data_IF_505902598172
#
_entry.id   IF_505902598172
#
_cell.length_a   1.000
_cell.length_b   1.000
_cell.length_c   1.000
_cell.angle_alpha   90.00
_cell.angle_beta   90.00
_cell.angle_gamma   90.00
#
_symmetry.space_group_name_H-M   'P 1'
#
loop_
_entity.id
_entity.type
_entity.pdbx_description
1 polymer ?
#
# COMPACT_ATOMS: atom_id res chain seq x y z
N UNK A 1 -30.34 8.67 31.07
CA UNK A 1 -30.49 9.18 29.96
C UNK A 1 -30.96 8.69 29.19
N UNK A 2 -32.24 10.12 28.53
CA UNK A 2 -32.83 9.91 27.65
C UNK A 2 -32.09 9.96 26.45
N UNK A 3 -32.37 9.04 25.21
CA UNK A 3 -32.04 8.52 24.27
C UNK A 3 -32.73 9.86 23.26
N UNK A 4 -31.67 10.17 22.50
CA UNK A 4 -31.94 11.85 21.87
C UNK A 4 -32.86 11.23 20.64
N UNK A 5 -33.84 11.37 20.06
CA UNK A 5 -34.66 10.81 18.95
C UNK A 5 -33.88 11.09 17.62
N UNK A 6 -32.77 12.04 17.36
CA UNK A 6 -32.39 12.65 16.47
C UNK A 6 -30.93 11.74 16.30
N UNK A 7 -30.32 10.83 16.94
CA UNK A 7 -29.78 10.33 17.32
C UNK A 7 -29.99 8.96 17.06
N UNK A 8 -29.20 8.25 15.84
CA UNK A 8 -29.38 7.00 14.71
C UNK A 8 -28.16 7.13 13.36
N UNK A 9 -28.61 5.63 13.18
CA UNK A 9 -27.56 5.74 11.86
C UNK A 9 -28.64 6.15 10.51
N UNK A 10 -27.69 6.99 10.00
CA UNK A 10 -27.87 7.18 9.26
C UNK A 10 -27.86 6.93 7.72
N UNK A 11 -28.37 6.24 6.73
CA UNK A 11 -28.35 5.72 5.05
C UNK A 11 -28.67 6.15 4.46
N UNK A 12 -27.66 6.74 3.21
CA UNK A 12 -27.66 7.71 1.96
C UNK A 12 -27.79 6.76 0.82
N UNK A 13 -26.61 6.39 0.53
CA UNK A 13 -26.22 5.66 -0.57
C UNK A 13 -25.77 3.92 -0.04
N UNK A 14 -26.27 3.69 -0.61
CA UNK A 14 -25.54 2.10 -1.07
C UNK A 14 -25.37 1.60 -2.45
N UNK A 15 -23.87 0.95 -2.45
CA UNK A 15 -23.25 -0.16 -3.49
C UNK A 15 -22.93 -1.53 -3.96
N UNK A 16 -23.41 -1.81 -3.79
CA UNK A 16 -23.01 -3.39 -4.33
C UNK A 16 -21.87 -4.18 -5.36
N UNK A 17 -20.85 -4.37 -5.56
CA UNK A 17 -19.80 -4.32 -6.14
C UNK A 17 -19.49 -6.31 -5.59
N UNK A 18 -19.66 -6.55 -6.56
CA UNK A 18 -18.72 -8.33 -6.83
C UNK A 18 -17.26 -7.99 -6.69
N UNK A 19 -17.13 -8.42 -5.58
CA UNK A 19 -14.91 -8.53 -5.76
C UNK A 19 -14.77 -9.95 -6.03
N UNK A 20 -13.70 -9.98 -6.76
CA UNK A 20 -12.75 -11.02 -7.38
C UNK A 20 -10.92 -10.84 -7.23
N UNK A 21 -11.20 -12.56 -6.42
CA UNK A 21 -9.60 -12.07 -6.30
C UNK A 21 -8.57 -12.26 -7.81
N UNK A 22 -8.04 -11.03 -7.91
CA UNK A 22 -6.82 -11.02 -9.25
C UNK A 22 -5.96 -12.40 -9.11
N UNK A 23 -5.80 -12.75 -10.28
CA UNK A 23 -4.17 -13.83 -10.85
C UNK A 23 -3.20 -13.62 -10.00
N UNK A 24 -2.61 -14.18 -9.14
CA UNK A 24 -1.43 -14.02 -9.05
C UNK A 24 -0.27 -13.11 -9.88
N UNK A 25 0.69 -12.53 -9.79
CA UNK A 25 1.55 -11.85 -10.71
C UNK A 25 2.51 -13.14 -10.92
N UNK A 26 3.12 -12.83 -11.90
CA UNK A 26 4.21 -14.08 -12.19
C UNK A 26 5.58 -13.85 -11.23
N UNK A 27 5.73 -12.60 -10.89
CA UNK A 27 7.07 -11.87 -10.23
C UNK A 27 6.52 -11.44 -9.11
N UNK A 28 5.90 -11.70 -8.70
CA UNK A 28 5.78 -11.86 -7.13
C UNK A 28 4.40 -12.74 -6.43
N UNK A 29 4.81 -13.02 -5.25
CA UNK A 29 4.28 -13.28 -4.00
C UNK A 29 2.82 -13.41 -3.94
N UNK A 30 2.67 -12.09 -3.80
CA UNK A 30 1.78 -11.10 -3.49
C UNK A 30 0.40 -10.59 -4.15
N UNK A 31 -0.81 -10.97 -4.03
CA UNK A 31 -2.24 -11.20 -4.63
C UNK A 31 -2.87 -9.59 -4.16
N UNK A 32 -2.80 -8.50 -5.45
CA UNK A 32 -3.25 -7.59 -5.21
C UNK A 32 -2.82 -7.05 -4.34
N UNK A 33 -1.35 -6.53 -4.27
CA UNK A 33 -0.45 -5.88 -3.84
C UNK A 33 -0.38 -4.49 -3.93
N UNK A 34 -0.99 -3.80 -5.23
CA UNK A 34 -1.19 -2.67 -5.81
C UNK A 34 -2.35 -2.24 -5.24
N UNK A 35 -3.69 -2.95 -4.51
CA UNK A 35 -4.51 -2.78 -4.39
C UNK A 35 -5.84 -2.53 -5.22
N UNK A 36 -5.50 -2.38 -6.68
CA UNK A 36 -6.46 -1.66 -7.49
C UNK A 36 -7.82 -2.76 -7.68
N UNK A 37 -7.66 -3.92 -7.29
CA UNK A 37 -9.41 -4.01 -6.44
C UNK A 37 -9.79 -4.55 -5.52
N UNK A 38 -10.55 -3.89 -5.04
CA UNK A 38 -11.44 -3.47 -3.66
C UNK A 38 -12.75 -2.85 -3.43
N UNK A 39 -13.07 -2.15 -2.66
CA UNK A 39 -14.70 -2.20 -2.54
C UNK A 39 -15.00 -0.82 -3.65
N UNK A 40 -16.62 -0.88 -3.84
CA UNK A 40 -17.10 0.65 -4.39
C UNK A 40 -16.63 1.74 -4.35
N UNK A 41 -16.20 2.64 -5.01
CA UNK A 41 -15.33 3.89 -4.39
C UNK A 41 -16.81 4.77 -5.06
N UNK A 42 -17.28 5.72 -5.02
CA UNK A 42 -18.11 6.72 -5.40
C UNK A 42 -17.32 8.08 -5.49
N UNK A 43 -17.63 8.15 -7.09
CA UNK A 43 -16.22 9.07 -7.60
C UNK A 43 -16.80 10.80 -7.23
N UNK A 44 -17.75 11.21 -6.44
CA UNK A 44 -18.44 12.27 -6.05
C UNK A 44 -17.96 12.43 -4.47
N UNK A 45 -17.52 11.68 -3.54
CA UNK A 45 -17.15 11.46 -2.25
C UNK A 45 -15.65 11.42 -1.84
N UNK A 46 -15.53 11.94 -0.88
CA UNK A 46 -13.69 11.95 -1.20
C UNK A 46 -13.55 11.44 0.20
N UNK A 47 -14.16 10.64 1.18
CA UNK A 47 -14.14 10.11 2.28
C UNK A 47 -13.30 8.84 2.65
N UNK A 48 -12.41 8.15 1.31
CA UNK A 48 -12.52 6.62 1.07
C UNK A 48 -13.95 6.01 1.86
N UNK A 49 -13.49 4.77 1.84
CA UNK A 49 -13.82 3.59 2.30
C UNK A 49 -13.09 2.48 3.50
N UNK A 50 -13.46 3.03 4.50
CA UNK A 50 -13.01 2.21 6.00
C UNK A 50 -13.64 0.64 5.79
N UNK A 51 -12.52 0.18 5.96
CA UNK A 51 -12.57 -1.50 5.73
C UNK A 51 -12.53 -2.23 7.18
N UNK A 52 -13.76 -2.68 7.35
CA UNK A 52 -14.51 -3.68 8.50
C UNK A 52 -13.05 -4.54 8.69
N UNK A 53 -13.20 -5.02 9.94
CA UNK A 53 -12.41 -6.80 10.06
C UNK A 53 -13.17 -8.08 9.67
N UNK A 54 -11.99 -8.64 8.51
CA UNK A 54 -12.70 -9.74 8.74
C UNK A 54 -13.58 -10.66 9.50
N UNK A 55 -14.81 -10.67 9.58
CA UNK A 55 -15.91 -10.95 10.51
C UNK A 55 -15.94 -12.51 10.84
N UNK A 56 -15.60 -13.12 9.59
CA UNK A 56 -16.07 -14.61 9.10
C UNK A 56 -14.64 -15.56 9.08
N UNK A 57 -13.70 -14.64 9.01
CA UNK A 57 -12.05 -15.20 8.09
C UNK A 57 -12.29 -15.63 7.03
N UNK A 58 -13.44 -15.88 5.83
CA UNK A 58 -13.40 -16.48 4.74
C UNK A 58 -13.70 -15.03 4.15
N UNK A 59 -14.38 -14.05 4.34
CA UNK A 59 -14.38 -12.67 3.30
C UNK A 59 -13.60 -11.31 3.40
N UNK A 60 -12.95 -10.89 2.62
CA UNK A 60 -12.09 -9.92 2.95
C UNK A 60 -12.99 -8.64 1.88
N UNK A 61 -12.80 -7.52 2.34
CA UNK A 61 -13.39 -6.02 1.77
C UNK A 61 -12.30 -6.21 0.56
N UNK A 62 -11.06 -6.33 0.73
CA UNK A 62 -9.83 -6.22 0.12
C UNK A 62 -9.39 -7.46 -0.21
N UNK A 63 -9.63 -8.29 -1.44
CA UNK A 63 -9.23 -9.45 -2.15
C UNK A 63 -7.91 -9.76 -1.43
N UNK A 64 -7.42 -11.01 -1.25
CA UNK A 64 -6.34 -11.47 -1.42
C UNK A 64 -5.41 -10.75 0.10
N UNK A 65 -6.25 -9.87 1.10
CA UNK A 65 -6.02 -9.21 2.26
C UNK A 65 -6.81 -9.46 3.18
N UNK A 66 -6.43 -9.36 4.55
CA UNK A 66 -6.43 -10.03 6.08
C UNK A 66 -6.76 -8.50 6.64
N UNK A 67 -8.43 -7.93 6.87
CA UNK A 67 -8.05 -6.91 7.95
C UNK A 67 -8.15 -7.13 8.99
N UNK A 68 -7.18 -7.76 10.09
CA UNK A 68 -7.24 -8.00 11.20
C UNK A 68 -7.70 -7.60 12.54
N UNK A 69 -8.19 -6.62 12.23
CA UNK A 69 -8.59 -5.34 13.87
C UNK A 69 -9.46 -4.32 12.68
N UNK A 70 -10.23 -3.80 13.83
CA UNK A 70 -11.75 -3.17 13.57
C UNK A 70 -11.15 -1.52 12.91
N UNK A 71 -9.87 -1.48 12.83
CA UNK A 71 -9.42 0.42 12.74
C UNK A 71 -8.78 0.12 11.56
N UNK A 72 -8.23 -1.17 10.78
CA UNK A 72 -7.49 -1.45 9.97
C UNK A 72 -7.07 -0.34 9.14
N UNK A 73 -7.77 0.12 8.09
CA UNK A 73 -7.17 1.02 6.76
C UNK A 73 -8.54 1.62 5.92
N UNK A 74 -8.31 2.87 5.34
CA UNK A 74 -8.95 3.21 4.75
C UNK A 74 -9.19 2.82 3.05
N UNK A 75 -9.26 2.23 2.11
CA UNK A 75 -9.29 2.23 0.64
C UNK A 75 -9.50 3.70 0.22
N UNK A 76 -8.22 4.28 -0.54
CA UNK A 76 -8.45 5.51 -1.03
C UNK A 76 -8.26 5.54 -2.65
N UNK A 77 -8.60 6.38 -3.39
CA UNK A 77 -8.40 6.77 -4.65
C UNK A 77 -8.05 7.98 -5.26
N UNK A 78 -7.27 7.83 -6.38
CA UNK A 78 -6.37 8.62 -6.73
C UNK A 78 -7.25 10.18 -7.49
N UNK A 79 -8.63 10.15 -7.09
CA UNK A 79 -9.44 11.22 -7.91
C UNK A 79 -9.75 12.35 -6.41
N UNK A 80 -9.53 11.47 -5.43
CA UNK A 80 -9.38 12.66 -4.04
C UNK A 80 -8.45 12.62 -3.41
N UNK A 81 -7.29 11.54 -3.51
CA UNK A 81 -6.06 11.30 -2.44
C UNK A 81 -4.70 11.26 -3.51
N UNK A 82 -3.55 11.57 -2.93
CA UNK A 82 -1.89 11.19 -3.72
C UNK A 82 -2.45 9.75 -3.25
N UNK A 83 -2.18 8.84 -4.11
CA UNK A 83 -1.80 7.33 -3.95
C UNK A 83 -0.60 7.41 -4.91
N UNK A 84 0.63 6.07 -4.24
CA UNK A 84 1.81 5.92 -4.81
C UNK A 84 1.80 5.50 -6.49
N UNK A 85 0.74 4.54 -6.67
CA UNK A 85 0.86 3.71 -8.28
C UNK A 85 -1.15 3.96 -8.53
N UNK A 86 -0.84 3.34 -9.95
CA UNK A 86 -2.03 2.65 -9.62
C UNK A 86 -3.60 4.14 -9.72
N UNK A 87 -4.63 3.90 -9.04
CA UNK A 87 -5.93 4.36 -9.21
C UNK A 87 -6.07 4.05 -7.14
N UNK A 88 -5.62 3.51 -7.00
CA UNK A 88 -6.33 2.90 -5.35
C UNK A 88 -4.86 2.69 -4.94
N UNK A 89 -5.16 3.06 -3.20
CA UNK A 89 -4.45 2.21 -2.13
C UNK A 89 -4.78 2.32 -1.11
N UNK A 90 -4.18 1.80 -0.25
CA UNK A 90 -4.32 1.92 0.90
C UNK A 90 -3.48 2.81 2.40
N UNK A 91 -3.99 3.68 2.94
CA UNK A 91 -4.23 4.33 4.00
C UNK A 91 -4.20 4.05 5.50
N UNK A 92 -3.52 3.75 6.25
CA UNK A 92 -2.92 3.15 7.89
C UNK A 92 -3.75 4.11 8.80
N UNK A 93 -5.08 3.78 9.56
CA UNK A 93 -5.28 4.69 9.82
C UNK A 93 -5.42 4.73 11.64
N UNK A 94 -4.50 3.79 12.14
CA UNK A 94 -4.78 3.38 13.68
C UNK A 94 -3.53 2.86 14.63
N UNK A 95 -2.46 3.24 14.14
CA UNK A 95 -1.73 2.54 15.16
C UNK A 95 -1.40 1.19 14.85
N UNK A 96 -1.01 0.49 15.67
CA UNK A 96 -0.93 -0.87 16.04
C UNK A 96 -2.10 -1.52 16.18
N UNK A 97 -2.99 -0.82 16.17
CA UNK A 97 -4.56 -1.23 15.87
C UNK A 97 -5.10 -1.67 14.48
N UNK A 98 -3.85 -1.02 13.69
CA UNK A 98 -4.54 -1.14 12.42
C UNK A 98 -3.20 -1.67 11.54
N UNK A 99 -3.86 -3.31 11.63
CA UNK A 99 -3.32 -4.60 10.80
C UNK A 99 -3.94 -4.75 9.57
N UNK A 100 -3.34 -4.93 8.58
CA UNK A 100 -3.38 -5.45 7.22
C UNK A 100 -2.70 -6.58 6.83
N UNK A 101 -2.97 -7.63 6.31
CA UNK A 101 -1.87 -8.95 6.24
C UNK A 101 -2.35 -9.55 5.03
N UNK A 102 -1.17 -10.35 4.85
CA UNK A 102 -1.66 -11.60 3.61
C UNK A 102 -0.45 -12.57 3.69
N UNK A 103 -1.09 -14.11 3.58
CA UNK A 103 -0.46 -15.39 3.28
C UNK A 103 0.39 -15.48 2.25
N UNK A 104 1.37 -15.03 2.34
CA UNK A 104 2.09 -15.51 0.66
C UNK A 104 2.94 -16.81 0.58
N UNK A 105 2.97 -17.11 -0.61
CA UNK A 105 3.82 -18.70 -0.49
C UNK A 105 4.86 -18.36 -0.85
N UNK A 106 5.93 -19.04 -0.22
CA UNK A 106 7.76 -18.69 0.01
C UNK A 106 7.75 -20.25 0.21
N UNK A 107 9.86 -20.13 0.28
CA UNK A 107 10.05 -21.52 0.82
C UNK A 107 11.29 -21.66 1.55
N UNK A 108 10.71 -22.73 2.35
CA UNK A 108 11.77 -22.85 3.74
C UNK A 108 13.73 -22.43 3.39
N UNK A 109 13.99 -21.37 4.25
CA UNK A 109 15.45 -21.31 4.18
C UNK A 109 16.33 -20.59 2.66
N UNK A 110 15.06 -19.74 2.35
CA UNK A 110 15.26 -19.46 1.04
C UNK A 110 15.15 -17.29 1.42
N UNK A 111 16.28 -16.24 0.61
CA UNK A 111 16.08 -15.16 0.70
C UNK A 111 15.47 -14.92 -0.16
N UNK A 112 14.15 -13.80 0.42
CA UNK A 112 13.51 -12.65 -0.35
C UNK A 112 13.63 -11.43 0.14
N UNK A 113 13.03 -10.44 -0.20
CA UNK A 113 12.77 -8.93 -0.24
C UNK A 113 11.03 -8.71 -0.70
N UNK A 114 10.76 -7.72 0.63
CA UNK A 114 9.35 -7.03 0.45
C UNK A 114 9.64 -6.18 0.19
N UNK A 115 8.85 -5.52 -1.38
CA UNK A 115 9.03 -3.84 -1.12
C UNK A 115 7.67 -3.51 -1.39
N UNK A 116 7.70 -2.25 -1.22
CA UNK A 116 6.67 -1.04 -1.20
C UNK A 116 6.53 -0.08 -1.36
N UNK A 117 5.39 1.14 -1.56
CA UNK A 117 5.58 1.99 -2.15
C UNK A 117 4.92 2.82 -0.35
N UNK A 118 5.24 3.95 0.38
CA UNK A 118 4.91 4.37 0.98
C UNK A 118 4.84 5.71 1.44
N UNK A 119 3.94 6.76 1.67
CA UNK A 119 3.60 7.80 1.16
C UNK A 119 2.45 8.31 2.22
N UNK A 120 1.90 9.80 1.74
CA UNK A 120 0.95 10.22 2.56
C UNK A 120 -0.34 10.39 1.54
N UNK A 121 -1.57 10.73 2.01
CA UNK A 121 -2.63 10.90 0.79
C UNK A 121 -3.04 12.30 0.52
N UNK A 122 -2.40 13.08 1.18
CA UNK A 122 -2.35 14.39 1.15
C UNK A 122 -4.24 14.71 1.67
N UNK A 123 -4.13 14.63 2.37
CA UNK A 123 -5.64 14.51 3.81
C UNK A 123 -4.77 15.42 4.40
N UNK A 124 -3.82 16.23 4.92
CA UNK A 124 -3.52 17.19 6.02
C UNK A 124 -3.52 15.70 6.86
N UNK A 125 -2.94 14.98 7.15
CA UNK A 125 -2.26 14.23 8.10
C UNK A 125 -1.07 14.28 8.59
N UNK A 126 -0.90 14.79 9.93
CA UNK A 126 0.40 15.27 10.32
C UNK A 126 1.01 13.98 10.28
N UNK A 127 2.21 14.97 10.49
CA UNK A 127 3.76 13.96 10.70
C UNK A 127 3.72 14.19 12.16
N UNK A 128 4.92 13.00 12.68
CA UNK A 128 5.14 12.14 12.10
C UNK A 128 4.56 10.89 11.30
N UNK A 129 4.94 10.40 9.94
CA UNK A 129 3.97 8.95 8.94
C UNK A 129 5.29 8.36 9.44
N UNK A 130 5.19 6.81 10.02
CA UNK A 130 5.61 5.56 9.73
C UNK A 130 4.93 4.48 9.44
N UNK A 131 5.59 3.16 8.93
CA UNK A 131 4.91 2.06 8.64
C UNK A 131 5.94 1.12 9.39
N UNK A 132 5.20 0.06 10.32
CA UNK A 132 5.86 -1.19 10.81
C UNK A 132 5.86 -2.13 9.72
N UNK A 133 6.42 -2.65 8.96
CA UNK A 133 6.55 -3.93 8.06
C UNK A 133 7.08 -5.24 8.81
N UNK A 134 5.96 -6.17 8.07
CA UNK A 134 6.34 -7.66 9.12
C UNK A 134 6.52 -8.54 7.90
N UNK A 135 7.90 -9.34 7.83
CA UNK A 135 7.57 -10.59 7.02
C UNK A 135 8.41 -11.92 7.88
N UNK A 136 6.71 -12.68 7.87
CA UNK A 136 6.92 -13.53 9.45
C UNK A 136 7.80 -13.17 10.57
N UNK A 137 8.75 -13.87 11.54
CA UNK A 137 9.05 -12.49 12.95
C UNK A 137 10.41 -12.09 12.25
N UNK A 138 10.85 -11.58 10.96
CA UNK A 138 11.64 -10.30 10.66
C UNK A 138 10.45 -8.97 10.61
N UNK A 139 11.30 -7.83 10.92
CA UNK A 139 10.56 -6.68 10.87
C UNK A 139 11.16 -5.09 10.83
N UNK A 140 10.82 -4.45 9.98
CA UNK A 140 10.85 -2.89 10.11
C UNK A 140 10.79 -1.93 10.46
N UNK A 141 11.01 -0.84 11.33
CA UNK A 141 10.22 -0.02 11.40
C UNK A 141 10.73 1.28 10.78
N UNK A 142 9.69 1.97 9.61
CA UNK A 142 9.87 2.84 8.47
C UNK A 142 9.35 4.32 8.23
N UNK A 143 10.00 4.93 9.01
CA UNK A 143 9.71 6.45 8.36
C UNK A 143 9.81 7.12 6.84
N UNK A 144 8.38 7.65 6.77
CA UNK A 144 8.28 8.36 6.07
C UNK A 144 9.12 9.20 5.74
N UNK A 145 9.65 9.57 4.70
CA UNK A 145 10.91 10.98 4.32
C UNK A 145 9.99 11.93 3.13
N UNK A 146 9.73 13.10 3.43
CA UNK A 146 8.91 14.27 2.53
C UNK A 146 10.05 14.17 1.48
N UNK A 147 9.82 13.86 -0.16
CA UNK A 147 10.95 14.11 -1.08
C UNK A 147 9.73 15.24 -1.85
N UNK A 148 10.68 16.21 -2.37
CA UNK A 148 10.09 17.06 -3.00
C UNK A 148 9.26 17.00 -4.19
N UNK A 149 9.97 15.95 -4.75
CA UNK A 149 9.57 15.25 -6.26
C UNK A 149 8.53 14.20 -6.08
N UNK A 150 7.92 13.83 -5.00
CA UNK A 150 7.41 12.45 -5.14
C UNK A 150 6.59 12.30 -3.46
N UNK A 151 5.38 12.35 -3.74
CA UNK A 151 4.44 11.72 -2.48
C UNK A 151 4.54 11.00 -1.85
N UNK A 152 5.57 9.59 -2.31
CA UNK A 152 5.75 8.43 -1.78
C UNK A 152 7.39 8.31 -2.05
N UNK A 153 7.95 7.28 -0.94
CA UNK A 153 9.18 6.68 -1.24
C UNK A 153 8.94 5.66 -1.48
N UNK A 154 10.07 4.34 -2.02
CA UNK A 154 10.12 3.09 -2.10
C UNK A 154 10.48 2.39 -1.01
N UNK A 155 10.07 1.63 -0.26
CA UNK A 155 10.93 0.77 1.03
C UNK A 155 10.93 -0.30 0.85
N UNK A 156 12.00 -1.05 1.55
CA UNK A 156 11.73 -2.84 1.19
C UNK A 156 12.46 -3.28 2.86
N UNK A 157 11.79 -4.34 2.76
CA UNK A 157 12.75 -5.59 4.30
C UNK A 157 12.91 -6.81 3.55
N UNK A 158 14.42 -6.91 3.56
CA UNK A 158 14.95 -8.71 3.27
C UNK A 158 14.71 -9.50 4.14
N UNK A 159 14.30 -10.33 3.63
CA UNK A 159 13.78 -11.71 4.98
C UNK A 159 13.96 -12.82 4.10
N UNK A 160 14.87 -14.19 5.43
CA UNK A 160 14.18 -15.31 5.27
C UNK A 160 13.44 -15.84 5.36
N UNK A 161 12.69 -16.69 4.95
CA UNK A 161 11.55 -17.49 4.97
C UNK A 161 11.75 -18.59 6.13
N UNK A 162 11.21 -18.50 6.71
CA UNK A 162 11.11 -19.84 7.76
C UNK A 162 9.70 -21.28 7.32
N UNK A 163 9.27 -21.31 6.20
CA UNK A 163 8.20 -21.78 6.02
C UNK A 163 7.14 -22.04 4.32
N UNK A 164 6.95 -22.87 4.18
CA UNK A 164 6.29 -22.49 2.88
C UNK A 164 5.35 -21.17 2.88
N UNK A 165 4.63 -21.22 3.36
CA UNK A 165 4.00 -19.62 4.01
C UNK A 165 4.41 -18.50 4.42
N UNK A 166 4.72 -17.39 4.23
CA UNK A 166 5.28 -16.22 4.92
C UNK A 166 4.01 -15.03 5.04
N UNK A 167 3.53 -14.92 6.20
CA UNK A 167 2.48 -13.30 6.74
C UNK A 167 3.70 -11.94 6.92
N UNK A 168 3.16 -11.69 5.61
CA UNK A 168 3.46 -10.32 5.39
C UNK A 168 2.70 -9.61 6.33
N UNK A 169 2.42 -8.54 6.90
CA UNK A 169 1.58 -7.18 7.62
C UNK A 169 2.29 -6.24 7.57
N UNK A 170 1.12 -5.06 7.69
CA UNK A 170 1.59 -3.85 7.77
C UNK A 170 0.81 -2.72 8.82
N UNK A 171 1.42 -2.06 9.71
CA UNK A 171 0.13 -0.98 10.32
C UNK A 171 1.22 0.00 10.51
N UNK A 172 0.53 1.09 10.84
CA UNK A 172 1.27 2.74 10.95
C UNK A 172 1.42 2.41 12.17
N UNK A 173 2.79 3.16 12.56
CA UNK A 173 3.58 3.52 13.99
C UNK A 173 3.12 4.38 15.06
N UNK A 174 2.32 5.05 14.84
CA UNK A 174 1.66 5.92 15.51
C UNK A 174 0.08 5.94 14.96
N UNK A 175 -0.65 7.01 16.13
CA UNK A 175 -2.02 6.86 15.54
C UNK A 175 -1.95 8.74 15.57
N UNK A 176 -2.10 9.08 14.14
CA UNK A 176 -2.21 10.47 13.48
C UNK A 176 -3.80 10.66 13.52
N UNK A 177 -3.58 12.55 13.36
CA UNK A 177 -5.10 12.90 13.04
C UNK A 177 -4.86 13.88 12.26
N UNK A 178 -5.71 14.24 10.96
CA UNK A 178 -6.14 15.26 10.27
C UNK A 178 -5.47 16.55 10.96
N UNK A 179 -5.15 17.85 10.66
CA UNK A 179 -4.90 18.84 11.29
C UNK A 179 -5.88 20.12 11.20
N UNK A 180 -6.76 19.48 10.22
CA UNK A 180 -8.07 20.45 10.23
C UNK A 180 -8.91 20.44 10.97
N UNK A 181 -9.36 19.06 10.92
CA UNK A 181 -10.53 18.30 12.01
C UNK A 181 -9.74 18.10 13.34
N UNK A 182 -8.75 17.61 13.47
CA UNK A 182 -7.71 17.28 14.72
C UNK A 182 -8.66 15.88 15.52
N UNK A 183 -9.70 15.56 14.65
CA UNK A 183 -10.27 14.10 15.41
C UNK A 183 -10.45 13.02 14.04
N UNK A 184 -10.24 13.08 12.79
CA UNK A 184 -10.23 12.14 11.80
C UNK A 184 -8.88 11.40 11.79
N UNK A 185 -9.05 9.96 12.14
CA UNK A 185 -7.74 9.94 11.90
C UNK A 185 -7.30 9.21 10.50
N UNK A 186 -6.03 9.09 10.21
CA UNK A 186 -5.28 9.22 8.96
C UNK A 186 -4.47 8.31 8.84
N UNK A 187 -3.28 8.51 8.29
CA UNK A 187 -2.06 7.76 8.60
C UNK A 187 -1.14 7.78 7.25
N UNK A 188 -0.53 6.66 7.20
CA UNK A 188 0.65 6.19 6.01
C UNK A 188 -0.16 6.29 5.13
N UNK A 189 0.43 5.71 3.43
CA UNK A 189 -0.48 4.95 2.83
C UNK A 189 0.70 3.85 2.18
N UNK A 190 0.10 2.94 1.97
CA UNK A 190 0.48 1.63 1.61
C UNK A 190 0.47 1.23 0.02
N UNK A 191 1.46 0.81 -0.89
CA UNK A 191 0.58 0.71 -2.05
C UNK A 191 1.64 -0.21 -2.97
N UNK A 192 2.23 -0.70 -3.94
CA UNK A 192 2.75 -1.57 -4.88
C UNK A 192 3.49 -2.54 -4.09
N UNK A 193 2.74 -3.29 -3.21
CA UNK A 193 3.51 -4.29 -2.32
C UNK A 193 3.76 -5.75 -2.77
N UNK A 194 5.24 -6.31 -2.80
CA UNK A 194 5.56 -6.99 -3.37
C UNK A 194 6.85 -7.87 -3.36
N UNK A 195 6.79 -9.44 -3.25
CA UNK A 195 7.39 -10.19 -2.41
C UNK A 195 8.03 -11.26 -3.33
N UNK A 196 9.68 -11.21 -3.63
CA UNK A 196 10.07 -11.47 -4.91
C UNK A 196 11.42 -12.62 -4.12
N UNK A 197 11.87 -13.27 -4.90
CA UNK A 197 13.05 -14.21 -4.46
C UNK A 197 14.34 -13.57 -4.60
N UNK A 198 15.14 -13.19 -4.01
CA UNK A 198 16.20 -12.03 -3.84
C UNK A 198 17.33 -12.44 -4.98
N UNK A 199 17.35 -13.50 -4.94
CA UNK A 199 18.13 -13.91 -6.58
C UNK A 199 17.75 -13.63 -8.02
N UNK A 200 16.15 -12.66 -8.54
CA UNK A 200 16.28 -12.05 -9.22
C UNK A 200 16.30 -10.90 -9.28
N UNK A 201 17.64 -10.67 -9.88
CA UNK A 201 18.22 -9.26 -10.43
C UNK A 201 17.60 -8.83 -11.05
N UNK A 202 16.13 -8.06 -11.02
CA UNK A 202 15.64 -7.33 -12.39
C UNK A 202 15.68 -5.83 -12.03
N UNK A 203 17.12 -5.48 -12.36
CA UNK A 203 17.11 -4.26 -12.59
C UNK A 203 16.44 -3.05 -13.21
N UNK A 204 15.56 -2.64 -12.50
CA UNK A 204 14.22 -1.98 -13.26
C UNK A 204 15.13 -0.78 -13.54
N UNK A 205 14.91 -0.79 -14.73
CA UNK A 205 15.71 0.41 -15.57
C UNK A 205 15.29 1.38 -15.31
N UNK A 206 16.33 2.51 -15.06
CA UNK A 206 16.62 3.84 -15.28
C UNK A 206 17.00 4.31 -16.66
N UNK A 207 16.09 4.54 -17.17
CA UNK A 207 16.69 5.22 -18.63
C UNK A 207 17.64 6.17 -18.35
N UNK A 208 18.82 5.68 -18.70
CA UNK A 208 20.08 6.60 -18.88
C UNK A 208 19.59 6.57 -20.66
N UNK A 209 19.62 7.79 -20.74
CA UNK A 209 19.98 8.43 -21.92
C UNK A 209 21.50 8.64 -22.21
N UNK A 210 22.10 7.52 -23.27
CA UNK A 210 23.47 7.37 -23.62
C UNK A 210 23.05 8.62 -24.71
N UNK A 211 23.78 9.94 -24.28
CA UNK A 211 24.50 10.95 -25.21
C UNK A 211 25.79 10.31 -25.48
N UNK A 212 25.69 9.67 -26.51
CA UNK A 212 27.42 9.02 -26.82
C UNK A 212 27.66 10.22 -27.72
N UNK A 213 28.68 10.88 -26.79
CA UNK A 213 29.77 12.07 -28.21
C UNK A 213 30.15 11.18 -29.00
N UNK A 214 30.18 11.61 -30.39
CA UNK A 214 30.35 10.61 -31.46
C UNK A 214 31.45 12.07 -32.13
N UNK A 215 31.97 12.86 -31.95
CA UNK A 215 33.40 13.54 -32.61
C UNK A 215 34.44 12.78 -33.28
N UNK A 216 34.14 11.71 -34.72
CA UNK A 216 35.84 12.19 -35.12
C UNK A 216 35.85 11.55 -37.20
N UNK A 217 35.75 12.65 -37.20
CA UNK A 217 36.71 12.62 -38.39
C UNK A 217 36.17 11.74 -39.52
N UNK A 218 35.57 12.03 -41.11
CA UNK A 218 36.49 11.47 -42.09
C UNK A 218 36.37 12.76 -43.45
N UNK A 219 37.53 12.98 -43.60
CA UNK A 219 37.55 14.13 -44.45
C UNK A 219 38.03 13.71 -45.79
N UNK A 220 37.75 14.06 -47.06
CA UNK A 220 38.19 13.72 -48.59
C UNK A 220 37.75 12.32 -49.38
N UNK A 221 37.19 12.36 -50.00
CA UNK A 221 37.72 12.24 -51.78
C UNK A 221 36.69 11.96 -52.41
N UNK A 222 35.98 13.31 -53.57
CA UNK A 222 35.40 12.83 -54.87
C UNK A 222 36.28 13.64 -56.03
N UNK A 223 36.56 13.26 -56.91
CA UNK A 223 36.95 14.05 -58.09
C UNK A 223 35.92 14.97 -58.72
#
# INVERSE_FOLDING_TARGET
MEDDPTCGPIIDNIAIKKLFTPDKPKDSAVINGDFEEGPWMFRNTSMGVLLPTNLDGETSSLPGWIVESNRAGRFIDSDHYAVPGGRRAIELLSGKEGIISQMVETKADKPYTLTFSLGHADDKCKEPLAVMAFAGDQTQNIHYTPNSNSTFQISNLNFTAKAEMTRIAFYSVYYNTRSDDMSSLCGPVADDVRVWFAGSNRLHGLGFVRLGLGILGLVLFLV
#
